data_IF_709629816638
#
_entry.id   IF_709629816638
#
_cell.length_a   1.000
_cell.length_b   1.000
_cell.length_c   1.000
_cell.angle_alpha   90.00
_cell.angle_beta   90.00
_cell.angle_gamma   90.00
#
_symmetry.space_group_name_H-M   'P 1'
#
loop_
_entity.id
_entity.type
_entity.pdbx_description
1 polymer ?
#
# COMPACT_ATOMS: atom_id res chain seq x y z
N UNK A 1 -10.98 11.42 14.95
CA UNK A 1 -11.94 10.52 14.05
C UNK A 1 -12.49 9.17 14.21
N UNK A 2 -13.28 8.45 14.12
CA UNK A 2 -13.97 7.34 14.62
C UNK A 2 -13.73 6.59 13.39
N UNK A 3 -13.04 5.32 13.29
CA UNK A 3 -12.86 4.35 12.68
C UNK A 3 -13.76 3.07 12.65
N UNK A 4 -15.19 2.95 11.99
CA UNK A 4 -15.84 1.83 12.00
C UNK A 4 -15.76 1.19 11.04
N UNK A 5 -15.18 0.84 9.84
CA UNK A 5 -15.17 0.07 8.76
C UNK A 5 -13.38 0.48 7.74
N UNK A 6 -12.94 -0.79 7.45
CA UNK A 6 -11.84 0.01 7.29
C UNK A 6 -11.57 0.99 5.64
N UNK A 7 -12.55 1.56 5.21
CA UNK A 7 -12.97 2.50 4.90
C UNK A 7 -12.76 3.48 5.14
N UNK A 8 -12.70 3.72 6.43
CA UNK A 8 -12.31 5.20 7.48
C UNK A 8 -10.50 5.14 7.40
N UNK A 9 -10.45 4.29 7.28
CA UNK A 9 -8.72 4.42 7.28
C UNK A 9 -8.12 5.35 6.28
N UNK A 10 -7.62 6.35 6.55
CA UNK A 10 -6.58 6.97 5.53
C UNK A 10 -6.09 6.06 4.84
N UNK A 11 -4.72 5.38 5.58
CA UNK A 11 -3.80 5.07 4.86
C UNK A 11 -4.44 3.92 3.73
N UNK A 12 -5.83 3.13 3.74
CA UNK A 12 -6.69 2.12 3.19
C UNK A 12 -6.70 2.94 1.77
N UNK A 13 -7.43 4.58 1.91
CA UNK A 13 -7.61 5.05 1.05
C UNK A 13 -6.82 5.27 0.28
N UNK A 14 -5.77 5.83 0.43
CA UNK A 14 -4.09 6.41 0.08
C UNK A 14 -3.73 4.87 -0.50
N UNK A 15 -4.09 3.68 -0.02
CA UNK A 15 -3.70 2.42 -0.63
C UNK A 15 -4.40 1.90 -2.15
N UNK A 16 -5.93 2.41 -1.99
CA UNK A 16 -6.74 1.83 -3.10
C UNK A 16 -6.43 2.80 -4.06
N UNK A 17 -5.80 4.65 -3.83
CA UNK A 17 -5.65 5.35 -5.08
C UNK A 17 -4.02 4.70 -5.16
N UNK A 18 -2.87 4.27 -4.91
CA UNK A 18 -1.84 3.65 -5.30
C UNK A 18 -2.63 2.89 -5.93
N UNK A 19 -3.25 1.78 -5.90
CA UNK A 19 -3.81 0.24 -6.89
C UNK A 19 -4.47 0.81 -8.34
N UNK A 20 -4.74 2.27 -8.28
CA UNK A 20 -5.60 2.41 -9.16
C UNK A 20 -4.53 3.43 -10.10
N UNK A 21 -3.63 3.86 -9.69
CA UNK A 21 -2.47 4.11 -10.36
C UNK A 21 -1.78 3.30 -11.11
N UNK A 22 -1.57 2.29 -10.40
CA UNK A 22 -0.96 1.16 -10.65
C UNK A 22 -1.56 0.28 -11.84
N UNK A 23 -2.64 0.14 -11.85
CA UNK A 23 -3.43 -0.33 -12.59
C UNK A 23 -3.60 0.24 -14.16
N UNK A 24 -3.76 1.71 -13.94
CA UNK A 24 -3.55 2.85 -14.98
C UNK A 24 -2.31 2.66 -15.92
N UNK A 25 -1.57 2.38 -15.06
CA UNK A 25 -0.08 2.37 -15.73
C UNK A 25 0.26 0.83 -16.78
N UNK A 26 -0.31 -0.18 -16.15
CA UNK A 26 -0.19 -1.25 -16.28
C UNK A 26 -0.89 -1.75 -17.86
N UNK A 27 -1.72 -0.75 -18.09
CA UNK A 27 -2.66 -0.67 -19.34
C UNK A 27 -1.79 -0.41 -20.76
N UNK A 28 -0.83 0.30 -20.34
CA UNK A 28 -0.17 0.88 -21.08
C UNK A 28 0.33 0.22 -22.00
N UNK A 29 0.27 0.07 -23.56
CA UNK A 29 0.28 -0.67 -24.47
C UNK A 29 2.00 -1.79 -24.06
N UNK A 30 3.41 -0.92 -24.06
CA UNK A 30 4.10 -2.44 -23.75
C UNK A 30 4.31 -2.87 -22.14
N UNK A 31 3.82 -1.92 -21.62
CA UNK A 31 3.91 -2.85 -19.91
C UNK A 31 3.09 -3.99 -19.23
N UNK A 32 1.68 -3.52 -20.68
CA UNK A 32 1.00 -4.54 -20.61
C UNK A 32 1.34 -5.64 -20.73
N UNK A 33 2.02 -5.97 -21.65
CA UNK A 33 2.65 -6.99 -22.31
C UNK A 33 3.44 -7.47 -22.11
N UNK A 34 4.37 -6.94 -20.24
CA UNK A 34 5.22 -7.64 -19.33
C UNK A 34 4.61 -8.21 -18.50
N UNK A 35 4.01 -9.26 -18.41
CA UNK A 35 3.09 -10.13 -17.52
C UNK A 35 4.02 -10.33 -16.38
N UNK A 36 5.06 -10.74 -16.64
CA UNK A 36 5.57 -11.08 -14.96
C UNK A 36 5.59 -9.72 -14.34
N UNK A 37 6.12 -8.49 -14.85
CA UNK A 37 6.03 -7.33 -13.74
C UNK A 37 4.73 -6.80 -13.55
N UNK A 38 3.72 -6.84 -14.89
CA UNK A 38 2.17 -6.31 -14.44
C UNK A 38 1.76 -7.04 -13.44
N UNK A 39 1.78 -8.15 -13.58
CA UNK A 39 1.38 -9.20 -12.31
C UNK A 39 1.95 -8.78 -10.76
N UNK A 40 3.60 -8.82 -11.20
CA UNK A 40 4.00 -8.44 -9.69
C UNK A 40 3.52 -7.55 -9.26
N UNK A 41 3.76 -6.36 -10.12
CA UNK A 41 2.89 -4.96 -9.26
C UNK A 41 1.79 -5.08 -9.18
N UNK A 42 0.76 -5.04 -9.37
CA UNK A 42 -0.42 -5.29 -9.61
C UNK A 42 -0.72 -6.15 -8.46
N UNK A 43 -0.10 -7.34 -7.80
CA UNK A 43 -0.32 -7.94 -6.62
C UNK A 43 0.04 -6.94 -5.20
N UNK A 44 1.43 -6.52 -5.28
CA UNK A 44 1.87 -5.64 -4.91
C UNK A 44 0.79 -4.87 -4.13
N UNK A 45 0.31 -3.89 -5.43
CA UNK A 45 -0.31 -2.93 -4.83
C UNK A 45 -1.34 -2.97 -4.38
N UNK A 46 -2.45 -3.93 -4.89
CA UNK A 46 -3.52 -4.84 -3.99
C UNK A 46 -2.95 -5.36 -2.54
N UNK A 47 -2.06 -6.02 -2.72
CA UNK A 47 -1.65 -6.52 -1.19
C UNK A 47 -1.57 -5.06 -0.08
N UNK A 48 -0.99 -4.16 -0.90
CA UNK A 48 -1.30 -2.70 0.59
C UNK A 48 -2.55 -2.62 1.23
N UNK A 49 -3.40 -2.67 -0.05
CA UNK A 49 -4.72 -2.14 0.43
C UNK A 49 -5.77 -3.46 1.22
N UNK A 50 -5.59 -4.20 0.96
CA UNK A 50 -6.35 -5.96 1.48
C UNK A 50 -5.56 -5.78 2.43
N UNK A 51 -4.05 -5.61 3.09
CA UNK A 51 -3.87 -6.46 4.22
C UNK A 51 -4.34 -4.67 5.66
N UNK A 52 -4.38 -4.09 4.93
CA UNK A 52 -4.88 -3.32 5.52
C UNK A 52 -6.26 -3.79 6.05
N UNK A 53 -7.26 -4.13 5.72
CA UNK A 53 -8.57 -3.81 5.28
C UNK A 53 -8.90 -5.26 5.88
N UNK A 54 -7.93 -6.39 6.00
CA UNK A 54 -7.93 -8.22 7.18
C UNK A 54 -7.20 -7.41 8.22
N UNK A 55 -6.33 -6.82 8.52
CA UNK A 55 -5.94 -6.40 9.36
C UNK A 55 -6.91 -5.89 10.40
N UNK A 56 -7.48 -4.79 9.89
CA UNK A 56 -9.06 -4.25 10.54
C UNK A 56 -9.95 -5.29 11.03
N UNK A 57 -10.22 -6.10 10.31
CA UNK A 57 -10.64 -7.43 10.39
C UNK A 57 -10.78 -8.44 11.59
N UNK A 58 -9.34 -8.40 11.75
CA UNK A 58 -8.41 -8.69 13.29
C UNK A 58 -8.94 -8.79 14.43
N UNK A 59 -8.91 -9.59 15.82
CA UNK A 59 -9.43 -9.57 16.80
C UNK A 59 -8.40 -8.68 17.54
N UNK A 60 -7.25 -8.73 17.25
CA UNK A 60 -6.42 -7.95 17.91
C UNK A 60 -5.52 -6.71 17.36
N UNK A 61 -4.78 -5.98 18.07
CA UNK A 61 -4.40 -4.93 17.99
C UNK A 61 -2.97 -6.02 17.53
N UNK A 62 -2.47 -6.41 18.04
CA UNK A 62 -0.83 -7.09 17.86
C UNK A 62 -0.99 -7.57 16.45
N UNK A 63 -2.21 -8.63 16.25
CA UNK A 63 -2.53 -9.13 14.60
C UNK A 63 -2.85 -8.21 13.80
N UNK A 64 -3.20 -6.91 14.06
CA UNK A 64 -3.73 -5.76 13.30
C UNK A 64 -2.41 -4.96 12.53
N UNK A 65 -1.52 -4.74 13.54
CA UNK A 65 -0.21 -4.23 13.51
C UNK A 65 0.95 -4.87 12.23
N UNK A 66 0.72 -6.56 12.51
CA UNK A 66 1.26 -7.45 11.80
C UNK A 66 0.89 -7.74 10.19
N UNK A 67 -0.59 -7.19 10.53
CA UNK A 67 -1.01 -6.98 8.85
C UNK A 67 -1.05 -5.76 7.81
N UNK A 68 -0.16 -4.72 9.05
CA UNK A 68 0.13 -3.66 8.65
C UNK A 68 1.41 -3.70 8.09
N UNK A 69 2.65 -3.95 9.16
CA UNK A 69 3.90 -4.31 8.06
C UNK A 69 3.43 -4.97 7.18
N UNK A 70 2.79 -5.95 6.79
CA UNK A 70 2.85 -6.52 5.33
C UNK A 70 2.54 -5.72 4.16
N UNK A 71 1.29 -4.66 4.70
CA UNK A 71 1.10 -3.51 3.54
C UNK A 71 2.34 -2.82 3.33
N UNK A 72 2.83 -2.30 4.52
CA UNK A 72 4.17 -1.38 4.68
C UNK A 72 5.14 -2.00 3.54
N UNK A 73 5.43 -3.33 3.82
CA UNK A 73 6.48 -3.56 2.72
C UNK A 73 5.73 -3.87 1.36
N UNK A 74 4.61 -3.70 0.94
CA UNK A 74 4.05 -3.60 -0.09
C UNK A 74 4.18 -2.63 -1.37
N UNK A 75 4.04 -1.68 -0.17
CA UNK A 75 4.61 -0.18 -1.17
C UNK A 75 6.02 0.07 -1.23
N UNK A 76 6.81 -0.80 -0.80
CA UNK A 76 8.31 -0.93 -0.85
C UNK A 76 8.25 -1.95 -2.16
N UNK A 77 7.69 -2.62 -2.09
CA UNK A 77 7.71 -3.81 -3.47
C UNK A 77 7.48 -2.85 -4.58
N UNK A 78 5.99 -1.89 -4.28
CA UNK A 78 5.47 -1.31 -5.64
C UNK A 78 6.90 -0.23 -5.90
N UNK A 79 7.38 0.48 -4.96
CA UNK A 79 8.94 1.09 -5.73
C UNK A 79 9.49 0.69 -6.10
N UNK A 80 9.92 -0.26 -5.53
CA UNK A 80 11.41 -1.35 -6.08
C UNK A 80 10.70 -1.72 -7.45
N UNK A 81 9.59 -2.03 -8.00
CA UNK A 81 8.88 -1.98 -9.06
C UNK A 81 8.60 -1.41 -10.32
N UNK A 82 8.80 -0.23 -9.93
CA UNK A 82 8.86 0.89 -10.57
C UNK A 82 9.80 1.45 -11.23
N UNK A 83 10.78 0.87 -10.30
CA UNK A 83 12.48 1.00 -11.64
C UNK A 83 12.43 0.49 -12.74
N UNK A 84 11.77 -0.85 -12.35
CA UNK A 84 12.14 -1.60 -13.74
C UNK A 84 11.03 -1.24 -14.70
N UNK A 85 10.27 -1.00 -14.65
CA UNK A 85 8.76 -0.10 -15.72
C UNK A 85 10.06 1.19 -16.05
N UNK A 86 10.04 2.07 -15.19
CA UNK A 86 11.37 3.10 -15.60
C UNK A 86 12.13 2.56 -16.77
N UNK A 87 13.08 1.87 -16.19
CA UNK A 87 14.02 1.44 -17.26
C UNK A 87 13.91 0.91 -18.46
N UNK A 88 12.39 0.28 -18.15
CA UNK A 88 12.54 -0.51 -19.60
C UNK A 88 11.60 0.48 -20.31
N UNK A 89 11.42 1.67 -20.03
CA UNK A 89 10.51 2.99 -20.91
C UNK A 89 9.01 2.12 -20.79
N UNK A 90 8.42 1.62 -19.90
CA UNK A 90 7.40 1.81 -19.96
C UNK A 90 6.62 2.55 -19.10
N UNK A 91 7.46 3.53 -18.54
CA UNK A 91 6.45 4.63 -18.33
C UNK A 91 6.97 5.58 -18.56
N UNK A 92 6.85 6.91 -18.07
CA UNK A 92 7.55 8.45 -17.91
C UNK A 92 8.36 8.91 -16.63
N UNK A 93 8.92 9.25 -16.82
CA UNK A 93 9.64 10.25 -15.40
C UNK A 93 8.65 10.91 -14.59
N UNK A 94 7.58 11.27 -15.37
CA UNK A 94 6.70 12.14 -14.76
C UNK A 94 5.61 10.97 -14.25
N UNK A 95 5.02 10.11 -14.73
CA UNK A 95 4.40 9.05 -14.04
C UNK A 95 5.27 7.95 -13.01
N UNK A 96 6.57 7.63 -13.41
CA UNK A 96 7.44 7.35 -12.34
C UNK A 96 7.13 8.02 -10.93
N UNK A 97 7.09 9.34 -10.95
CA UNK A 97 7.01 10.11 -9.88
C UNK A 97 6.22 9.91 -9.55
N UNK A 98 4.93 10.31 -9.96
CA UNK A 98 3.01 10.49 -9.23
C UNK A 98 3.01 9.08 -8.68
N UNK A 99 3.73 7.79 -9.40
CA UNK A 99 3.14 6.93 -8.55
C UNK A 99 3.88 6.25 -7.48
N UNK A 100 5.24 7.06 -7.77
CA UNK A 100 6.23 6.80 -6.21
C UNK A 100 5.94 7.36 -5.20
N UNK A 101 5.85 8.46 -5.67
CA UNK A 101 4.93 9.50 -4.25
C UNK A 101 4.08 9.10 -3.48
N UNK A 102 2.79 8.47 -4.36
CA UNK A 102 2.01 7.72 -3.92
C UNK A 102 1.98 6.87 -3.01
N UNK A 103 2.82 5.83 -3.30
CA UNK A 103 3.70 4.59 -2.46
C UNK A 103 4.11 5.41 -1.40
N UNK A 104 4.84 5.96 -1.64
CA UNK A 104 5.81 6.49 0.07
C UNK A 104 4.89 7.62 0.66
N UNK A 105 3.69 8.38 0.20
CA UNK A 105 2.58 8.72 1.13
C UNK A 105 2.00 7.55 1.66
N UNK A 106 1.16 6.43 0.80
CA UNK A 106 1.00 5.53 1.49
C UNK A 106 1.29 4.60 2.53
N UNK A 107 2.72 4.14 2.04
CA UNK A 107 3.68 4.09 3.59
C UNK A 107 3.77 4.81 4.64
N UNK A 108 4.24 5.92 4.43
CA UNK A 108 4.12 7.18 5.40
C UNK A 108 2.67 6.38 6.74
N UNK A 109 1.52 6.83 5.85
CA UNK A 109 0.39 7.04 6.81
C UNK A 109 -0.04 5.70 7.13
N UNK A 110 0.66 4.26 6.76
CA UNK A 110 0.65 2.57 7.51
C UNK A 110 1.56 2.66 8.72
N UNK A 111 2.88 3.20 8.56
CA UNK A 111 3.88 3.33 9.74
C UNK A 111 3.02 4.46 10.63
N UNK A 112 2.40 5.45 10.17
CA UNK A 112 1.56 6.62 11.23
C UNK A 112 0.65 6.01 12.25
N UNK A 113 -0.40 4.86 11.73
CA UNK A 113 -1.40 3.74 11.94
C UNK A 113 -0.89 2.85 12.96
N UNK A 114 0.60 2.61 12.72
CA UNK A 114 0.82 1.49 13.45
C UNK A 114 1.34 1.86 15.27
N UNK A 115 1.89 3.15 14.91
CA UNK A 115 2.07 4.00 15.98
C UNK A 115 1.08 4.07 16.98
N UNK A 116 0.32 4.70 16.55
CA UNK A 116 -1.14 4.68 17.07
C UNK A 116 -1.34 3.61 17.55
N UNK A 117 -1.39 2.61 16.83
CA UNK A 117 -2.16 1.21 17.32
C UNK A 117 -1.69 0.81 18.79
N UNK A 118 0.20 1.45 18.20
CA UNK A 118 1.28 0.48 19.79
C UNK A 118 0.68 1.35 20.96
N UNK A 119 0.70 2.97 20.62
CA UNK A 119 0.45 4.01 21.76
C UNK A 119 -1.28 3.15 22.14
N UNK A 120 -2.36 2.83 21.90
CA UNK A 120 -3.19 2.63 22.32
C UNK A 120 -3.49 1.74 22.87
N UNK A 121 -2.51 0.09 22.26
CA UNK A 121 -2.32 -0.99 22.87
C UNK A 121 -1.95 -0.98 24.10
N UNK A 122 -0.28 -0.32 24.46
CA UNK A 122 -0.30 -0.35 26.12
C UNK A 122 -1.07 0.75 26.88
N UNK A 123 -1.86 1.66 26.68
CA UNK A 123 -2.95 2.02 27.11
C UNK A 123 -3.89 1.18 27.94
N UNK A 124 -4.71 0.01 27.09
CA UNK A 124 -5.09 -0.67 27.35
C UNK A 124 -4.65 -1.91 28.25
N UNK A 125 -2.72 -2.13 28.20
CA UNK A 125 -2.59 -3.10 28.46
C UNK A 125 -1.95 -2.78 30.42
N UNK A 126 -2.05 -1.38 30.30
CA UNK A 126 -2.12 -0.94 31.88
C UNK A 126 -3.53 -0.58 32.82
N UNK A 127 -4.32 -0.70 32.03
CA UNK A 127 -5.51 -0.80 32.55
C UNK A 127 -6.32 -2.03 32.92
#
# INVERSE_FOLDING_TARGET
MKIERFEDIEAWQLARELTRKVYGLTKKPRFSKDYGLKNQIQDAAGSSMHNIAEGFDSETNPEFIRFLRYAKRSCTEVQSELYVALDEKYISALEFNDTYEQAARTRAAIYGFINYLRKYAKRKTVN
#
